data_IF_487037789751
#
_entry.id   IF_487037789751
#
_cell.length_a   1.000
_cell.length_b   1.000
_cell.length_c   1.000
_cell.angle_alpha   90.00
_cell.angle_beta   90.00
_cell.angle_gamma   90.00
#
_symmetry.space_group_name_H-M   'P 1'
#
loop_
_entity.id
_entity.type
_entity.pdbx_description
1 polymer ?
#
# COMPACT_ATOMS: atom_id res chain seq x y z
N UNK A 1 16.37 -25.91 27.88
CA UNK A 1 15.75 -27.14 27.66
C UNK A 1 15.08 -27.32 26.13
N UNK A 2 15.82 -28.34 26.08
CA UNK A 2 15.83 -28.87 24.70
C UNK A 2 14.54 -28.72 23.74
N UNK A 3 14.85 -27.78 21.93
CA UNK A 3 14.01 -28.17 20.98
C UNK A 3 15.24 -28.42 19.88
N UNK A 4 15.96 -29.64 19.57
CA UNK A 4 15.22 -30.43 18.66
C UNK A 4 15.53 -29.62 17.06
N UNK A 5 16.42 -29.83 16.62
CA UNK A 5 16.56 -30.17 15.15
C UNK A 5 15.38 -30.50 14.56
N UNK A 6 14.50 -30.26 13.84
CA UNK A 6 14.21 -31.37 13.10
C UNK A 6 14.22 -30.38 11.19
N UNK A 7 14.53 -31.67 10.44
CA UNK A 7 15.80 -31.79 9.10
C UNK A 7 14.44 -30.74 8.17
N UNK A 8 14.51 -30.14 7.05
CA UNK A 8 13.90 -29.80 5.78
C UNK A 8 13.93 -28.31 6.69
N UNK A 9 15.12 -27.39 5.79
CA UNK A 9 14.71 -25.99 5.97
C UNK A 9 13.60 -25.46 5.55
N UNK A 10 12.80 -24.57 6.57
CA UNK A 10 11.77 -24.08 6.05
C UNK A 10 11.74 -22.67 5.54
N UNK A 11 11.23 -23.02 4.05
CA UNK A 11 11.07 -21.90 2.83
C UNK A 11 10.96 -20.94 3.65
N UNK A 12 11.77 -19.84 3.83
CA UNK A 12 10.87 -18.43 4.21
C UNK A 12 10.59 -17.24 2.89
N UNK A 13 9.50 -17.09 3.44
CA UNK A 13 8.64 -16.08 2.52
C UNK A 13 9.24 -15.22 1.60
N UNK A 14 10.58 -14.42 2.48
CA UNK A 14 11.60 -13.25 1.98
C UNK A 14 12.68 -13.63 1.06
N UNK A 15 13.10 -15.44 0.86
CA UNK A 15 13.95 -16.08 -0.21
C UNK A 15 12.55 -16.24 -1.55
N UNK A 16 11.43 -15.78 -1.71
CA UNK A 16 10.64 -15.83 -2.58
C UNK A 16 10.20 -14.79 -3.47
N UNK A 17 10.41 -13.54 -2.69
CA UNK A 17 10.01 -12.62 -2.14
C UNK A 17 11.26 -11.25 -2.79
N UNK A 18 11.31 -10.11 -3.44
CA UNK A 18 12.27 -8.97 -3.50
C UNK A 18 12.31 -8.67 -2.35
N UNK A 19 13.21 -8.27 -1.67
CA UNK A 19 13.23 -7.25 -0.78
C UNK A 19 12.13 -5.84 -1.02
N UNK A 20 12.23 -5.26 0.19
CA UNK A 20 11.42 -3.99 0.25
C UNK A 20 11.94 -2.65 1.11
N UNK A 21 12.60 -1.29 0.74
CA UNK A 21 12.17 -0.38 1.51
C UNK A 21 11.08 -0.16 2.45
N UNK A 22 10.14 -1.01 2.83
CA UNK A 22 9.23 -0.46 3.61
C UNK A 22 9.37 -1.47 4.97
N UNK A 23 8.82 -1.20 6.72
CA UNK A 23 8.46 -1.92 7.33
C UNK A 23 7.64 -3.22 6.38
N UNK A 24 8.01 -4.65 7.50
CA UNK A 24 7.47 -5.82 6.93
C UNK A 24 5.99 -6.18 7.60
N UNK A 25 5.45 -6.85 7.41
CA UNK A 25 4.60 -7.55 7.75
C UNK A 25 4.94 -8.50 9.04
N UNK A 26 4.55 -9.18 10.06
CA UNK A 26 4.91 -9.70 11.33
C UNK A 26 5.31 -11.23 10.79
N UNK A 27 6.12 -11.94 10.72
CA UNK A 27 6.19 -12.95 10.57
C UNK A 27 5.56 -14.60 10.59
N UNK A 28 3.96 -14.41 11.48
CA UNK A 28 3.24 -15.22 11.41
C UNK A 28 1.64 -14.51 10.97
N UNK A 29 2.46 -13.55 9.81
CA UNK A 29 0.80 -12.60 9.41
C UNK A 29 1.28 -13.68 7.84
N UNK A 30 2.54 -14.52 7.29
CA UNK A 30 2.56 -15.49 6.08
C UNK A 30 2.42 -16.63 6.72
N UNK A 31 2.15 -17.91 5.41
CA UNK A 31 2.02 -18.90 5.60
C UNK A 31 2.36 -19.36 4.15
N UNK A 32 3.18 -20.76 4.26
CA UNK A 32 3.10 -21.30 3.27
C UNK A 32 1.58 -22.30 2.87
N UNK A 33 1.09 -22.35 1.78
CA UNK A 33 0.00 -23.36 0.99
C UNK A 33 0.61 -24.15 -0.43
N UNK A 34 -0.29 -24.92 -0.54
CA UNK A 34 0.27 -25.65 -2.05
C UNK A 34 0.20 -24.96 -3.00
N UNK A 35 -0.04 -23.81 -3.17
CA UNK A 35 0.22 -22.90 -4.73
C UNK A 35 0.80 -21.56 -4.17
N UNK A 36 1.57 -21.51 -3.37
CA UNK A 36 2.33 -20.79 -3.03
C UNK A 36 2.60 -19.98 -1.43
N UNK A 37 1.94 -18.56 -1.15
CA UNK A 37 1.72 -18.05 -0.28
C UNK A 37 0.66 -17.60 -0.10
N UNK A 38 0.66 -16.90 1.65
CA UNK A 38 -0.38 -16.67 1.11
C UNK A 38 0.01 -15.22 3.00
N UNK A 39 -1.15 -13.90 2.60
CA UNK A 39 -0.72 -13.21 3.61
C UNK A 39 -2.06 -12.83 4.26
N UNK A 40 -2.10 -12.60 5.80
CA UNK A 40 -3.27 -12.18 6.74
C UNK A 40 -2.91 -10.62 6.51
N UNK A 41 -4.08 -10.18 5.64
CA UNK A 41 -4.36 -8.53 5.41
C UNK A 41 -5.45 -8.46 7.18
N UNK A 42 -4.61 -7.42 7.65
CA UNK A 42 -4.93 -6.82 8.79
C UNK A 42 -6.02 -6.39 8.64
N UNK A 43 -6.35 -5.75 7.65
CA UNK A 43 -7.12 -4.19 7.16
C UNK A 43 -8.73 -4.76 6.58
N UNK A 44 -8.63 -6.10 5.68
CA UNK A 44 -9.41 -6.73 5.13
C UNK A 44 -9.82 -7.95 6.13
N UNK A 45 -9.19 -8.33 7.33
CA UNK A 45 -9.50 -9.42 8.22
C UNK A 45 -9.42 -10.83 7.44
N UNK A 46 -8.80 -11.30 6.18
CA UNK A 46 -8.78 -12.55 5.48
C UNK A 46 -7.49 -12.67 5.02
N UNK A 47 -7.06 -13.85 4.45
CA UNK A 47 -6.18 -14.53 3.92
C UNK A 47 -6.06 -14.34 2.42
N UNK A 48 -5.19 -14.05 2.24
CA UNK A 48 -5.16 -13.46 0.51
C UNK A 48 -4.19 -14.62 0.22
N UNK A 49 -4.00 -14.32 -1.29
CA UNK A 49 -2.90 -15.18 -2.36
C UNK A 49 -1.84 -13.98 -2.07
N UNK A 50 -0.52 -14.32 -1.90
CA UNK A 50 0.75 -13.11 -2.18
C UNK A 50 0.95 -13.42 -3.61
N UNK A 51 0.86 -12.27 -4.21
CA UNK A 51 1.04 -11.82 -4.99
C UNK A 51 2.52 -10.95 -5.23
N UNK A 52 2.75 -10.58 -6.70
CA UNK A 52 4.24 -9.23 -6.17
C UNK A 52 3.87 -7.95 -5.42
N UNK A 53 2.49 -7.30 -6.63
CA UNK A 53 1.95 -6.39 -5.82
C UNK A 53 1.43 -6.55 -4.95
N UNK A 54 0.71 -7.59 -4.23
CA UNK A 54 -0.21 -7.79 -2.69
C UNK A 54 1.35 -7.97 -1.89
N UNK A 55 2.45 -8.14 -1.67
CA UNK A 55 3.35 -7.88 -1.42
C UNK A 55 4.06 -6.49 -0.69
N UNK A 56 3.90 -6.08 -2.17
CA UNK A 56 3.79 -4.21 -1.62
C UNK A 56 3.01 -3.79 -1.15
N UNK A 57 1.51 -4.34 -1.44
CA UNK A 57 0.28 -3.24 -0.67
C UNK A 57 0.35 -4.04 0.76
N UNK A 58 0.72 -4.80 1.22
CA UNK A 58 1.17 -4.99 2.53
C UNK A 58 1.89 -4.90 3.39
N UNK A 59 3.32 -4.73 2.42
CA UNK A 59 4.43 -4.09 2.68
C UNK A 59 3.80 -2.58 3.52
N UNK A 60 3.34 -2.05 2.02
CA UNK A 60 2.84 -0.52 2.73
C UNK A 60 1.83 -0.20 3.50
N UNK A 61 1.11 -1.35 4.20
CA UNK A 61 0.38 -1.46 5.30
C UNK A 61 0.88 -1.20 6.58
N UNK A 62 2.00 -2.11 6.63
CA UNK A 62 2.55 -1.97 7.47
C UNK A 62 3.63 -0.76 7.94
N UNK A 63 4.25 -0.34 6.55
CA UNK A 63 4.72 0.85 7.25
C UNK A 63 3.67 1.97 7.62
N UNK A 64 2.40 2.64 7.08
CA UNK A 64 1.49 3.04 7.52
C UNK A 64 1.38 3.06 8.80
N UNK A 65 1.00 1.97 9.29
CA UNK A 65 1.01 1.04 11.08
C UNK A 65 1.91 1.72 11.47
N UNK A 66 3.16 1.37 11.13
CA UNK A 66 4.24 2.44 11.76
C UNK A 66 4.38 3.72 12.50
N UNK A 67 4.13 4.58 10.93
CA UNK A 67 4.01 5.80 10.72
C UNK A 67 2.85 6.77 11.46
N UNK A 68 1.90 5.66 12.44
CA UNK A 68 1.10 6.12 13.23
C UNK A 68 -0.57 6.35 12.35
N UNK A 69 -0.78 5.64 11.38
CA UNK A 69 -2.26 5.45 10.57
C UNK A 69 -3.42 4.64 11.22
N UNK A 70 -3.77 5.26 12.11
CA UNK A 70 -4.94 4.19 12.20
C UNK A 70 -5.72 3.19 11.82
N UNK A 71 -6.08 1.72 11.94
CA UNK A 71 -6.48 1.05 11.06
C UNK A 71 -7.77 1.02 10.52
N UNK A 72 -8.70 1.71 11.39
CA UNK A 72 -9.98 2.71 10.65
C UNK A 72 -10.11 2.98 9.66
N UNK A 73 -8.93 4.24 9.64
CA UNK A 73 -8.65 5.07 8.54
C UNK A 73 -8.29 4.50 7.29
N UNK A 74 -7.75 2.87 7.30
CA UNK A 74 -7.49 2.49 5.92
C UNK A 74 -8.77 1.93 5.39
N UNK A 75 -8.67 2.03 3.62
CA UNK A 75 -9.43 0.92 3.09
C UNK A 75 -8.62 0.40 1.96
N UNK A 76 -8.25 -0.64 2.01
CA UNK A 76 -8.16 -1.80 1.01
C UNK A 76 -9.14 -2.19 -0.42
N UNK A 77 -8.67 -2.05 -1.85
CA UNK A 77 -9.46 -2.75 -2.41
C UNK A 77 -11.12 -2.96 -3.03
N UNK A 78 -10.86 -1.41 -2.21
CA UNK A 78 -12.75 -1.39 -2.57
C UNK A 78 -13.15 -0.67 -3.86
N UNK A 79 -14.12 -1.23 -3.88
CA UNK A 79 -14.75 -1.02 -5.26
C UNK A 79 -15.10 0.33 -5.34
N UNK A 80 -15.22 1.41 -6.68
CA UNK A 80 -15.73 2.51 -6.58
C UNK A 80 -16.30 2.07 -8.32
N UNK A 81 -17.35 3.22 -8.72
CA UNK A 81 -17.40 3.81 -10.25
C UNK A 81 -17.09 4.95 -10.51
N UNK A 82 -16.22 5.14 -11.47
CA UNK A 82 -15.91 5.74 -12.54
C UNK A 82 -16.09 6.08 -13.98
N UNK A 83 -16.86 6.68 -14.71
CA UNK A 83 -17.67 6.65 -16.17
C UNK A 83 -18.38 5.44 -16.07
N UNK A 84 -19.26 4.76 -15.08
CA UNK A 84 -19.97 3.54 -15.00
C UNK A 84 -19.55 2.24 -14.89
N UNK A 85 -17.88 2.42 -15.28
CA UNK A 85 -17.21 1.15 -14.94
C UNK A 85 -16.80 1.14 -13.50
N UNK A 86 -16.92 -0.21 -13.22
CA UNK A 86 -16.16 -0.13 -11.57
C UNK A 86 -14.83 -0.66 -11.77
N UNK A 87 -14.40 -0.04 -10.82
CA UNK A 87 -13.00 0.00 -10.31
C UNK A 87 -12.39 -0.15 -9.02
N UNK A 88 -11.01 -0.67 -8.98
CA UNK A 88 -11.20 -0.55 -7.49
C UNK A 88 -9.42 -0.01 -7.43
N UNK A 89 -9.56 0.91 -5.94
CA UNK A 89 -8.07 1.54 -5.68
C UNK A 89 -7.36 0.48 -4.60
N UNK A 90 -5.88 0.31 -4.74
CA UNK A 90 -5.10 -0.25 -4.00
C UNK A 90 -5.53 -0.24 -2.22
N UNK A 91 -4.90 1.44 -2.20
CA UNK A 91 -5.58 1.78 -0.78
C UNK A 91 -5.63 2.94 -0.40
N UNK A 92 -6.30 3.22 0.29
CA UNK A 92 -6.58 4.82 0.61
C UNK A 92 -6.89 4.97 2.14
N UNK A 93 -6.44 6.53 2.11
CA UNK A 93 -6.44 6.83 4.06
C UNK A 93 -7.54 7.62 4.28
N UNK A 94 -8.31 7.54 5.16
CA UNK A 94 -9.91 8.25 5.06
C UNK A 94 -9.29 9.67 6.37
N UNK A 95 -9.62 10.45 6.30
CA UNK A 95 -10.13 11.39 7.33
C UNK A 95 -11.37 11.81 7.50
N UNK A 96 -11.62 12.79 8.29
CA UNK A 96 -13.49 13.24 8.50
C UNK A 96 -14.02 13.73 7.11
N UNK A 97 -13.13 14.30 6.79
CA UNK A 97 -13.68 15.07 4.97
C UNK A 97 -13.94 13.91 4.02
N UNK A 98 -13.31 13.23 4.03
CA UNK A 98 -13.31 12.79 2.63
C UNK A 98 -11.88 11.34 2.82
N UNK A 99 -11.23 11.23 1.45
CA UNK A 99 -9.76 10.57 1.72
C UNK A 99 -8.49 11.68 1.16
N UNK A 100 -7.97 11.07 2.15
CA UNK A 100 -6.78 12.07 2.18
C UNK A 100 -5.37 11.60 1.78
N UNK A 101 -5.63 10.48 1.15
CA UNK A 101 -4.31 9.65 0.20
C UNK A 101 -5.30 8.62 0.05
N UNK A 102 -4.52 9.02 -2.01
CA UNK A 102 -4.98 7.50 -2.81
C UNK A 102 -3.54 7.47 -2.98
N UNK A 103 -3.33 6.01 -2.31
CA UNK A 103 -2.09 4.74 -3.13
C UNK A 103 -2.29 4.16 -4.03
N UNK A 104 -1.58 3.78 -5.18
CA UNK A 104 -1.32 2.71 -5.62
C UNK A 104 -0.24 2.31 -5.77
N UNK A 105 -0.17 0.92 -6.05
CA UNK A 105 0.67 -0.10 -5.66
C UNK A 105 1.05 -1.18 -6.86
N UNK A 106 2.53 -0.94 -7.34
CA UNK A 106 2.92 -1.86 -7.99
C UNK A 106 3.90 -3.10 -7.44
N UNK A 107 3.89 -4.01 -8.73
CA UNK A 107 5.32 -5.00 -8.28
C UNK A 107 6.68 -4.49 -8.23
N UNK A 108 7.50 -5.03 -7.14
CA UNK A 108 8.42 -4.33 -6.89
C UNK A 108 9.80 -4.00 -8.57
N UNK A 109 9.14 -5.02 -9.56
CA UNK A 109 10.06 -4.83 -10.87
C UNK A 109 9.20 -3.85 -12.08
N UNK A 110 8.39 -2.78 -11.58
CA UNK A 110 7.73 -2.56 -12.38
C UNK A 110 8.16 -0.41 -12.08
N UNK A 111 8.86 0.09 -13.31
CA UNK A 111 9.17 1.37 -12.74
C UNK A 111 7.97 2.22 -12.60
N UNK A 112 7.97 3.31 -11.86
CA UNK A 112 7.17 3.86 -11.48
C UNK A 112 7.27 5.77 -12.21
N UNK A 113 6.44 5.15 -13.39
CA UNK A 113 6.94 6.04 -14.29
C UNK A 113 5.32 6.80 -14.43
N UNK A 114 4.86 7.86 -15.81
CA UNK A 114 3.88 8.41 -15.79
C UNK A 114 2.66 7.83 -16.08
N UNK A 115 2.58 6.75 -16.74
CA UNK A 115 1.66 5.76 -16.85
C UNK A 115 0.55 5.43 -15.15
N UNK A 116 1.54 5.12 -14.76
CA UNK A 116 1.18 4.76 -12.97
C UNK A 116 0.78 6.30 -12.35
N UNK A 117 1.47 7.04 -12.66
CA UNK A 117 1.02 8.40 -12.02
C UNK A 117 -0.54 8.82 -12.76
N UNK A 118 -0.61 8.57 -13.71
CA UNK A 118 -1.77 8.93 -14.63
C UNK A 118 -3.11 7.34 -14.42
N UNK A 119 -3.12 6.72 -13.95
CA UNK A 119 -3.67 5.70 -13.49
C UNK A 119 -4.07 6.49 -11.89
N UNK A 120 -3.30 6.90 -11.18
CA UNK A 120 -3.76 7.31 -9.85
C UNK A 120 -4.11 8.48 -9.66
N UNK A 121 -3.99 9.46 -10.76
CA UNK A 121 -4.75 10.29 -10.85
C UNK A 121 -6.21 10.22 -11.73
N UNK A 122 -5.87 9.24 -12.60
CA UNK A 122 -7.85 9.27 -13.20
C UNK A 122 -8.69 8.54 -11.69
N UNK A 123 -8.19 7.99 -11.04
CA UNK A 123 -8.88 7.10 -10.13
C UNK A 123 -9.42 8.32 -8.70
N UNK A 124 -8.22 9.57 -8.51
CA UNK A 124 -8.54 10.56 -7.88
C UNK A 124 -9.25 11.64 -7.98
N UNK A 125 -9.80 11.32 -9.81
CA UNK A 125 -10.89 12.35 -10.63
C UNK A 125 -12.34 12.32 -8.96
N UNK A 126 -12.64 10.93 -9.21
CA UNK A 126 -13.87 10.41 -8.10
C UNK A 126 -13.64 11.33 -6.64
N UNK A 127 -12.44 11.16 -6.01
CA UNK A 127 -12.37 11.26 -5.03
C UNK A 127 -11.65 12.89 -4.45
N UNK A 128 -10.90 13.14 -5.24
CA UNK A 128 -10.50 14.88 -5.19
C UNK A 128 -9.37 14.40 -3.75
N UNK A 129 -8.71 13.62 -3.28
CA UNK A 129 -7.47 13.37 -2.51
C UNK A 129 -6.70 14.42 -2.40
N UNK A 130 -6.05 15.23 -1.74
CA UNK A 130 -5.24 15.87 -1.39
C UNK A 130 -3.80 15.66 -1.94
N UNK A 131 -3.75 14.40 -1.82
CA UNK A 131 -2.32 13.65 -1.73
C UNK A 131 -2.78 12.27 -2.78
N UNK A 132 -1.79 11.85 -3.27
CA UNK A 132 -1.29 10.49 -3.88
C UNK A 132 -0.15 9.93 -3.84
N UNK A 133 -0.29 8.66 -3.31
CA UNK A 133 1.00 7.93 -3.59
C UNK A 133 1.30 6.76 -4.67
N UNK A 134 2.39 6.76 -5.28
CA UNK A 134 2.82 5.75 -6.48
C UNK A 134 3.86 5.15 -5.47
N UNK A 135 3.76 3.51 -5.59
CA UNK A 135 4.82 2.89 -5.26
C UNK A 135 5.00 1.26 -5.50
N UNK A 136 6.54 0.89 -5.76
CA UNK A 136 6.97 -1.14 -5.84
C UNK A 136 7.48 -1.12 -5.16
N UNK A 137 7.37 -0.37 -3.63
CA UNK A 137 7.94 -1.31 -2.49
C UNK A 137 9.51 -0.96 -2.21
N UNK A 138 10.01 -0.33 -3.54
CA UNK A 138 11.50 0.22 -3.08
C UNK A 138 11.65 1.63 -3.42
N UNK A 139 10.89 2.12 -4.78
CA UNK A 139 10.60 3.71 -4.52
C UNK A 139 9.26 3.89 -3.97
N UNK A 140 8.87 5.40 -3.99
CA UNK A 140 7.87 5.84 -3.70
C UNK A 140 8.06 7.46 -4.12
N UNK A 141 6.78 7.76 -4.92
CA UNK A 141 6.35 8.63 -5.22
C UNK A 141 5.24 9.44 -4.84
N UNK A 142 5.44 10.45 -3.70
CA UNK A 142 4.30 11.28 -2.93
C UNK A 142 4.09 12.84 -3.54
N UNK A 143 3.09 12.91 -4.04
CA UNK A 143 2.63 14.02 -4.31
C UNK A 143 1.55 14.49 -3.79
N UNK A 144 1.37 16.11 -3.72
CA UNK A 144 -0.03 17.10 -2.91
C UNK A 144 -0.05 17.87 -4.51
N UNK A 145 -1.52 17.93 -4.36
CA UNK A 145 -2.12 18.97 -4.77
C UNK A 145 -1.74 20.33 -4.80
N UNK A 146 -1.91 21.71 -5.71
CA UNK A 146 -2.01 22.79 -5.58
C UNK A 146 -2.82 23.07 -6.64
N UNK A 147 -3.94 23.97 -6.72
CA UNK A 147 -4.29 24.45 -8.04
C UNK A 147 -5.00 23.51 -9.31
N UNK A 148 -5.34 22.15 -8.15
CA UNK A 148 -5.85 21.35 -9.26
C UNK A 148 -4.63 20.70 -9.69
N UNK A 149 -3.72 20.76 -10.03
CA UNK A 149 -2.44 19.96 -10.53
C UNK A 149 -1.73 19.26 -8.78
N UNK A 150 -1.31 18.30 -9.39
CA UNK A 150 -0.24 16.84 -8.55
C UNK A 150 1.12 17.83 -8.65
N UNK A 151 1.98 17.68 -7.94
CA UNK A 151 3.32 17.63 -8.06
C UNK A 151 4.00 16.42 -6.94
N UNK A 152 5.33 16.03 -7.66
CA UNK A 152 5.99 15.12 -6.70
C UNK A 152 6.74 16.30 -5.86
N UNK A 153 6.50 15.84 -4.41
CA UNK A 153 6.93 16.76 -3.51
C UNK A 153 8.17 16.29 -2.48
N UNK A 154 7.60 14.39 -2.50
CA UNK A 154 8.68 13.86 -1.92
C UNK A 154 8.86 12.27 -2.46
N UNK A 155 10.13 11.72 -2.36
CA UNK A 155 10.29 10.42 -2.37
C UNK A 155 10.08 9.70 -1.11
N UNK A 156 9.63 10.07 -0.25
CA UNK A 156 9.11 9.38 1.11
C UNK A 156 7.55 9.77 1.57
N UNK A 157 7.37 8.65 2.64
CA UNK A 157 6.02 8.46 3.13
C UNK A 157 5.70 8.94 4.08
N UNK A 158 4.60 10.04 4.20
CA UNK A 158 4.89 10.98 5.29
C UNK A 158 4.22 10.18 6.11
N UNK A 159 4.39 10.86 8.08
CA UNK A 159 3.72 10.09 8.71
C UNK A 159 1.96 10.82 9.02
N UNK A 160 1.38 10.32 10.00
CA UNK A 160 -0.01 10.51 10.02
C UNK A 160 -0.21 11.72 10.06
N UNK A 161 0.37 12.76 10.91
CA UNK A 161 0.37 14.22 11.61
C UNK A 161 0.75 14.96 9.95
N UNK A 162 1.46 14.61 9.70
CA UNK A 162 1.83 15.36 8.46
C UNK A 162 0.79 15.23 7.15
N UNK A 163 0.86 13.97 7.33
CA UNK A 163 -0.46 13.92 5.84
C UNK A 163 -1.58 14.79 6.71
N UNK A 164 -2.20 14.62 7.58
CA UNK A 164 -3.41 15.98 7.70
C UNK A 164 -2.91 17.27 7.61
N UNK A 165 -1.81 17.61 8.40
CA UNK A 165 -1.18 18.75 7.71
C UNK A 165 -1.32 19.64 6.24
N UNK A 166 -0.51 18.39 5.05
CA UNK A 166 -0.87 18.70 4.25
C UNK A 166 -2.54 19.06 3.48
N UNK A 167 -3.59 17.68 4.10
CA UNK A 167 -4.36 17.73 3.87
C UNK A 167 -5.31 19.08 3.87
N UNK A 168 -4.65 19.82 5.07
CA UNK A 168 -5.85 21.31 5.41
C UNK A 168 -5.37 22.44 4.70
N UNK A 169 -4.59 22.02 3.44
CA UNK A 169 -3.42 22.82 2.61
C UNK A 169 -4.55 23.64 1.20
N UNK A 170 -5.64 22.63 1.22
CA UNK A 170 -6.44 22.68 -0.10
C UNK A 170 -8.28 22.41 0.60
#
# INVERSE_FOLDING_TARGET
MLHLLTDGGMKDVFDDFRPLNLHSPPPHAFRSVPDGWQVYDVIRRRWLQLTPEEWVRQHLVAELLSRGFPPVTLALEKAFSLYGLAKRFDLAVFGAEGILLLAECKSPDVLLNEEVLAQALRYNQRFKSPAILITNGIDHHFYTRSIDIYYLTSKSIPDFVELKKIATQF
#
